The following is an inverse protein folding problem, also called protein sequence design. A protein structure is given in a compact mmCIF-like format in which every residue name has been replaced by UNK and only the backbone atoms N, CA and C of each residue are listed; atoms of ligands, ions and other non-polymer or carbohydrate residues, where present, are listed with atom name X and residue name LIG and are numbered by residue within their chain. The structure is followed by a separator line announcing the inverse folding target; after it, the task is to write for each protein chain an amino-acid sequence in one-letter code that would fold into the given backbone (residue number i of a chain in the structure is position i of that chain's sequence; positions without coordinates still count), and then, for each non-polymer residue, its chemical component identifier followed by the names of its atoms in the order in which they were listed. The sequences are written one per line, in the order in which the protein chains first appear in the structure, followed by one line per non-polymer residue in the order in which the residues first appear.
data_IF_516706470524
#
_entry.id   IF_516706470524
#
_cell.length_a   1.000
_cell.length_b   1.000
_cell.length_c   1.000
_cell.angle_alpha   90.00
_cell.angle_beta   90.00
_cell.angle_gamma   90.00
#
_symmetry.space_group_name_H-M   'P 1'
#
loop_
_entity.id
_entity.type
_entity.pdbx_description
1 polymer ?
#
# COMPACT_ATOMS: atom_id res chain seq x y z
N UNK A 1 -16.01 -15.89 36.87
CA UNK A 1 -16.08 -14.78 36.83
C UNK A 1 -16.37 -14.28 35.23
N UNK A 2 -17.50 -13.40 34.91
CA UNK A 2 -18.12 -12.93 33.94
C UNK A 2 -17.31 -12.55 33.43
N UNK A 3 -16.21 -12.72 31.82
CA UNK A 3 -15.88 -12.43 31.17
C UNK A 3 -16.21 -10.52 30.70
N UNK A 4 -15.55 -9.73 31.03
CA UNK A 4 -16.38 -8.49 30.40
C UNK A 4 -16.78 -8.36 29.05
N UNK A 5 -17.83 -7.71 28.90
CA UNK A 5 -18.59 -7.56 27.22
C UNK A 5 -17.66 -6.33 26.52
N UNK A 6 -17.24 -7.21 25.13
CA UNK A 6 -16.54 -6.13 24.40
C UNK A 6 -17.02 -6.29 23.54
N UNK A 7 -17.88 -4.90 22.54
CA UNK A 7 -18.17 -4.58 21.13
C UNK A 7 -17.13 -4.49 20.16
N UNK A 8 -17.38 -5.18 19.06
CA UNK A 8 -16.20 -4.66 17.90
C UNK A 8 -17.13 -4.31 16.38
N UNK A 9 -16.88 -3.36 16.31
CA UNK A 9 -16.87 -2.50 15.11
C UNK A 9 -16.16 -3.48 14.03
N UNK A 10 -16.38 -4.06 12.93
CA UNK A 10 -15.37 -4.81 11.99
C UNK A 10 -15.55 -3.90 10.50
N UNK A 11 -14.68 -3.12 10.15
CA UNK A 11 -15.15 -2.80 9.10
C UNK A 11 -14.70 -3.20 7.72
N UNK A 12 -15.58 -2.69 6.87
CA UNK A 12 -15.22 -3.33 5.45
C UNK A 12 -15.87 -2.46 4.57
N UNK A 13 -14.86 -2.68 3.25
CA UNK A 13 -13.75 -3.44 3.24
C UNK A 13 -12.82 -3.30 4.20
N UNK A 14 -11.97 -4.42 4.00
CA UNK A 14 -10.78 -4.63 4.87
C UNK A 14 -9.52 -5.94 3.93
N UNK A 15 -8.32 -6.22 4.60
CA UNK A 15 -7.58 -7.02 3.68
C UNK A 15 -7.01 -6.49 2.82
N UNK A 16 -6.80 -8.06 2.04
CA UNK A 16 -5.97 -8.05 0.39
C UNK A 16 -6.86 -6.89 -0.35
N UNK A 17 -6.34 -6.42 -1.41
CA UNK A 17 -6.66 -6.17 -2.60
C UNK A 17 -6.46 -7.06 -3.50
N UNK A 18 -6.89 -6.41 -4.85
CA UNK A 18 -6.75 -7.26 -6.12
C UNK A 18 -5.31 -7.37 -6.49
N UNK A 19 -4.30 -6.03 -6.02
CA UNK A 19 -3.33 -6.12 -6.55
C UNK A 19 -2.15 -6.98 -5.91
N UNK A 20 -2.82 -7.10 -4.52
CA UNK A 20 -1.87 -7.78 -3.28
C UNK A 20 -2.49 -9.05 -3.85
N UNK A 21 -3.22 -9.65 -4.21
CA UNK A 21 -3.58 -10.65 -4.45
C UNK A 21 -2.97 -11.23 -5.77
N UNK A 22 -3.36 -10.80 -6.94
CA UNK A 22 -2.01 -10.72 -8.06
C UNK A 22 -0.99 -11.48 -8.09
N UNK A 23 -0.08 -10.60 -7.21
CA UNK A 23 1.29 -10.45 -6.98
C UNK A 23 1.69 -11.42 -6.27
N UNK A 24 0.87 -11.54 -5.06
CA UNK A 24 0.96 -13.22 -4.10
C UNK A 24 0.91 -14.33 -5.19
N UNK A 25 -0.30 -14.59 -5.95
CA UNK A 25 -0.56 -15.56 -6.76
C UNK A 25 0.70 -15.99 -8.01
N UNK A 26 1.40 -14.55 -8.13
CA UNK A 26 2.41 -14.53 -9.62
C UNK A 26 3.37 -15.40 -8.88
N UNK A 27 4.28 -15.01 -7.47
CA UNK A 27 5.01 -15.95 -6.89
C UNK A 27 4.95 -17.65 -6.47
N UNK A 28 3.54 -17.18 -6.26
CA UNK A 28 3.28 -18.90 -5.82
C UNK A 28 3.52 -20.07 -7.37
N UNK A 29 2.23 -19.33 -8.44
CA UNK A 29 2.52 -19.95 -9.85
C UNK A 29 4.18 -19.72 -10.30
N UNK A 30 4.75 -18.88 -10.07
CA UNK A 30 6.18 -18.98 -11.06
C UNK A 30 6.58 -20.33 -10.32
N UNK A 31 6.96 -20.63 -8.41
CA UNK A 31 7.36 -21.75 -8.25
C UNK A 31 6.43 -22.94 -8.39
N UNK A 32 5.31 -22.68 -8.54
CA UNK A 32 4.87 -24.48 -9.23
C UNK A 32 5.90 -24.33 -11.06
N UNK A 33 5.66 -23.55 -11.75
CA UNK A 33 6.13 -23.32 -13.08
C UNK A 33 7.79 -23.50 -13.09
N UNK A 34 8.45 -23.12 -12.22
CA UNK A 34 10.08 -22.89 -12.39
C UNK A 34 10.71 -23.85 -11.58
N UNK A 35 9.90 -24.74 -10.62
CA UNK A 35 10.11 -24.94 -9.41
C UNK A 35 11.28 -23.89 -8.36
N UNK A 36 11.20 -24.26 -6.75
CA UNK A 36 11.90 -23.31 -6.17
C UNK A 36 13.48 -23.30 -6.73
N UNK A 37 14.47 -22.67 -6.37
CA UNK A 37 14.03 -20.97 -5.93
C UNK A 37 13.16 -20.42 -6.57
N UNK A 38 12.58 -19.27 -6.46
CA UNK A 38 12.25 -18.06 -7.21
C UNK A 38 12.55 -17.15 -6.32
N UNK A 39 13.41 -16.03 -7.27
CA UNK A 39 13.99 -14.65 -6.57
C UNK A 39 12.91 -13.94 -6.96
N UNK A 40 12.54 -13.03 -5.68
CA UNK A 40 11.72 -11.83 -5.35
C UNK A 40 12.29 -10.57 -5.25
N UNK A 41 12.45 -9.68 -6.00
CA UNK A 41 13.06 -8.46 -5.50
C UNK A 41 12.03 -7.79 -4.84
N UNK A 42 12.88 -6.84 -3.67
CA UNK A 42 12.19 -6.31 -2.51
C UNK A 42 11.12 -7.46 -2.14
N UNK A 43 10.38 -6.59 -1.03
CA UNK A 43 9.11 -7.40 -0.55
C UNK A 43 8.43 -7.75 -1.40
N UNK A 44 7.14 -8.36 -1.82
CA UNK A 44 6.57 -8.89 -2.80
C UNK A 44 4.85 -7.89 -2.41
N UNK A 45 4.63 -7.56 -1.63
CA UNK A 45 4.14 -6.51 -0.60
C UNK A 45 4.61 -6.49 0.71
N UNK A 46 4.46 -5.73 1.39
CA UNK A 46 4.63 -4.86 2.55
C UNK A 46 3.90 -5.75 3.53
N UNK A 47 4.21 -6.75 4.34
CA UNK A 47 3.53 -7.75 5.36
C UNK A 47 4.72 -9.15 5.64
N UNK A 48 4.93 -8.74 6.55
CA UNK A 48 6.09 -9.63 7.05
C UNK A 48 5.00 -11.57 6.97
N UNK A 49 4.22 -11.68 7.33
CA UNK A 49 3.39 -12.66 7.44
C UNK A 49 3.44 -13.63 5.90
N UNK A 50 3.17 -12.78 5.10
CA UNK A 50 3.43 -12.85 3.74
C UNK A 50 4.33 -13.22 3.19
N UNK A 51 5.32 -12.53 3.27
CA UNK A 51 7.12 -12.69 2.95
C UNK A 51 7.41 -14.23 3.64
N UNK A 52 6.96 -14.14 4.82
CA UNK A 52 7.64 -15.58 5.36
C UNK A 52 6.59 -16.78 5.07
N UNK A 53 6.20 -16.13 4.26
CA UNK A 53 4.85 -17.78 4.07
C UNK A 53 5.34 -17.77 2.56
N UNK A 54 5.16 -16.84 1.98
CA UNK A 54 6.51 -17.42 0.54
C UNK A 54 7.90 -18.25 0.46
N UNK A 55 8.57 -17.51 1.24
CA UNK A 55 10.20 -18.19 2.01
C UNK A 55 9.84 -19.47 2.38
N UNK A 56 8.67 -20.24 3.08
CA UNK A 56 8.27 -21.64 2.99
C UNK A 56 8.07 -22.05 2.00
N UNK A 57 7.52 -21.64 1.17
CA UNK A 57 7.19 -22.17 -0.43
C UNK A 57 8.36 -22.19 -0.98
N UNK A 58 9.27 -21.48 -1.19
CA UNK A 58 10.37 -21.23 -1.80
C UNK A 58 11.37 -20.65 -2.82
N UNK A 59 10.31 -19.26 -1.92
CA UNK A 59 11.03 -17.87 -2.61
C UNK A 59 12.13 -17.18 -1.80
N UNK A 60 12.81 -16.97 -2.74
CA UNK A 60 13.89 -16.12 -1.91
C UNK A 60 14.02 -14.64 -2.01
N UNK A 61 14.04 -13.95 -1.32
CA UNK A 61 13.83 -12.49 -1.03
C UNK A 61 15.05 -11.34 -1.32
N UNK A 62 15.39 -10.93 -2.53
CA UNK A 62 17.26 -10.50 -2.35
C UNK A 62 16.58 -8.78 -2.85
N UNK A 63 17.72 -7.65 -2.26
CA UNK A 63 17.07 -6.20 -2.67
C UNK A 63 17.80 -6.05 -3.99
N UNK A 64 18.63 -6.39 -4.32
CA UNK A 64 19.15 -6.16 -5.96
C UNK A 64 19.59 -7.36 -6.89
N UNK A 65 19.60 -7.28 -8.13
CA UNK A 65 19.89 -8.07 -8.97
C UNK A 65 21.25 -9.21 -9.16
N UNK A 66 22.15 -8.01 -8.49
CA UNK A 66 23.37 -8.66 -8.33
C UNK A 66 23.21 -9.42 -7.50
N UNK A 67 22.65 -9.93 -6.10
CA UNK A 67 22.73 -10.88 -5.10
C UNK A 67 22.15 -12.12 -5.58
N UNK A 68 21.29 -12.09 -7.19
CA UNK A 68 20.99 -13.37 -7.22
C UNK A 68 22.00 -14.39 -7.40
N UNK A 69 22.60 -15.28 -7.45
CA UNK A 69 24.10 -16.15 -7.55
C UNK A 69 23.34 -17.13 -8.82
N UNK A 70 22.48 -17.25 -9.43
CA UNK A 70 22.37 -18.22 -10.43
C UNK A 70 21.09 -17.73 -10.99
N UNK A 71 21.59 -16.95 -11.88
CA UNK A 71 20.97 -15.83 -13.10
C UNK A 71 20.40 -16.75 -14.26
N UNK A 72 19.98 -18.15 -13.70
CA UNK A 72 19.47 -18.95 -14.57
C UNK A 72 17.74 -18.81 -14.14
N UNK A 73 17.61 -19.09 -12.66
CA UNK A 73 16.47 -18.72 -12.11
C UNK A 73 15.38 -17.47 -12.34
N UNK A 74 14.04 -17.65 -12.19
CA UNK A 74 13.27 -16.29 -12.74
C UNK A 74 13.65 -15.42 -11.37
N UNK A 75 13.67 -14.20 -11.76
CA UNK A 75 13.15 -13.28 -11.04
C UNK A 75 11.92 -12.62 -11.08
N UNK A 76 11.03 -11.75 -9.59
CA UNK A 76 9.71 -11.24 -9.44
C UNK A 76 9.90 -10.26 -9.38
N UNK A 77 9.17 -9.03 -9.91
CA UNK A 77 8.95 -7.95 -9.33
C UNK A 77 8.24 -7.28 -8.89
N UNK A 78 7.78 -6.96 -7.61
CA UNK A 78 7.33 -6.52 -6.42
C UNK A 78 5.89 -5.71 -6.75
N UNK A 79 4.86 -5.90 -5.85
CA UNK A 79 3.63 -5.24 -6.78
C UNK A 79 3.49 -3.48 -6.63
N UNK A 80 4.68 -3.30 -6.24
CA UNK A 80 5.05 -1.51 -5.68
C UNK A 80 5.83 -1.22 -7.12
N UNK A 81 6.06 -1.99 -8.21
CA UNK A 81 6.70 -1.29 -9.35
C UNK A 81 8.23 -1.02 -9.09
N UNK A 82 8.97 -0.83 -10.01
CA UNK A 82 10.70 -0.83 -10.57
C UNK A 82 10.90 -0.26 -11.23
N UNK A 83 11.43 0.72 -11.47
CA UNK A 83 13.07 1.44 -12.04
C UNK A 83 12.72 1.00 -13.36
N UNK A 84 12.92 1.49 -14.50
CA UNK A 84 12.59 0.99 -15.83
C UNK A 84 14.14 0.44 -16.11
N UNK A 85 15.76 0.75 -15.24
CA UNK A 85 16.26 0.38 -15.37
C UNK A 85 16.91 -1.04 -14.72
N UNK A 86 15.74 -1.69 -14.16
CA UNK A 86 15.69 -3.01 -13.26
C UNK A 86 15.60 -3.86 -14.29
N UNK A 87 14.37 -3.76 -15.09
CA UNK A 87 13.88 -5.20 -16.71
C UNK A 87 14.60 -4.91 -17.31
N UNK A 88 15.64 -3.87 -17.79
CA UNK A 88 16.89 -3.76 -18.71
C UNK A 88 18.37 -4.36 -17.89
N UNK A 89 18.58 -3.85 -16.77
CA UNK A 89 19.50 -5.28 -16.30
C UNK A 89 19.60 -6.35 -15.85
N UNK A 90 18.19 -7.12 -15.46
CA UNK A 90 17.65 -8.25 -15.89
C UNK A 90 17.66 -8.78 -17.46
N UNK A 91 17.68 -7.85 -18.10
CA UNK A 91 17.93 -8.96 -19.88
C UNK A 91 18.97 -8.98 -19.69
N UNK A 92 20.01 -7.93 -19.52
CA UNK A 92 21.33 -7.85 -19.93
C UNK A 92 22.09 -8.73 -19.09
N UNK A 93 21.44 -9.04 -17.32
CA UNK A 93 22.12 -10.35 -16.85
C UNK A 93 21.39 -11.38 -17.54
N UNK A 94 20.66 -11.79 -18.93
CA UNK A 94 20.02 -12.62 -19.32
C UNK A 94 19.12 -13.58 -18.46
N UNK A 95 18.35 -12.75 -18.02
CA UNK A 95 17.22 -13.27 -16.35
C UNK A 95 15.52 -13.38 -16.90
N UNK A 96 15.55 -14.52 -16.89
CA UNK A 96 13.74 -14.28 -16.94
C UNK A 96 13.46 -13.83 -15.93
N UNK A 97 12.36 -12.60 -16.15
CA UNK A 97 11.53 -11.57 -15.08
C UNK A 97 10.28 -12.21 -15.52
N UNK A 98 9.76 -11.41 -14.57
CA UNK A 98 7.98 -12.03 -14.10
C UNK A 98 7.90 -10.71 -13.40
N UNK A 99 6.48 -9.36 -14.01
CA UNK A 99 6.77 -8.45 -13.71
C UNK A 99 5.28 -8.29 -12.95
N UNK A 100 5.20 -8.37 -11.36
CA UNK A 100 3.74 -8.19 -10.44
C UNK A 100 3.66 -7.22 -10.33
N UNK A 101 4.21 -5.90 -10.71
CA UNK A 101 3.55 -4.79 -10.72
C UNK A 101 1.87 -4.22 -10.90
N UNK A 102 1.40 -4.05 -10.00
CA UNK A 102 0.03 -3.75 -9.83
C UNK A 102 -0.65 -3.07 -10.60
N UNK A 103 -1.76 -3.37 -11.34
CA UNK A 103 -2.08 -2.61 -13.08
C UNK A 103 -2.38 -1.19 -12.22
N UNK A 104 -2.72 -0.84 -10.93
CA UNK A 104 -3.16 0.98 -10.61
C UNK A 104 -1.53 1.32 -10.81
N UNK A 105 -0.52 0.76 -10.15
CA UNK A 105 0.52 1.43 -9.91
C UNK A 105 1.71 1.78 -11.16
N UNK A 106 1.19 0.88 -12.42
CA UNK A 106 1.67 0.77 -14.07
C UNK A 106 0.61 2.30 -14.82
N UNK A 107 -0.41 2.02 -14.53
CA UNK A 107 -1.29 3.18 -14.72
C UNK A 107 -0.53 4.50 -14.29
N UNK A 108 -0.19 4.90 -13.33
CA UNK A 108 0.72 6.00 -12.71
C UNK A 108 1.77 6.04 -13.16
N UNK A 109 2.54 4.68 -13.57
CA UNK A 109 3.95 4.87 -14.31
C UNK A 109 3.84 5.57 -15.43
N UNK A 110 2.68 4.39 -16.47
CA UNK A 110 2.79 5.06 -18.03
C UNK A 110 2.15 6.92 -17.83
N UNK A 111 1.45 7.40 -16.92
CA UNK A 111 0.49 8.43 -17.10
C UNK A 111 1.66 9.12 -16.72
N UNK A 112 2.72 9.23 -15.91
CA UNK A 112 4.22 10.22 -15.51
C UNK A 112 4.52 10.00 -17.16
N UNK A 113 4.89 9.06 -17.62
CA UNK A 113 5.50 8.94 -19.16
C UNK A 113 4.79 10.04 -19.92
N UNK A 114 3.79 9.65 -20.48
CA UNK A 114 2.72 10.15 -21.22
C UNK A 114 2.91 11.68 -21.07
N UNK A 115 2.97 12.48 -19.92
CA UNK A 115 2.81 13.81 -19.39
C UNK A 115 4.35 13.92 -19.82
N UNK A 116 5.15 13.33 -19.46
CA UNK A 116 6.57 13.45 -19.63
C UNK A 116 7.20 13.90 -21.09
N UNK A 117 6.08 13.09 -22.18
CA UNK A 117 6.50 12.62 -23.25
C UNK A 117 6.03 13.84 -24.06
N UNK A 118 4.98 14.57 -23.25
CA UNK A 118 4.14 15.40 -23.73
C UNK A 118 4.70 17.03 -23.77
N UNK A 119 5.84 16.74 -23.01
CA UNK A 119 6.71 17.87 -22.80
C UNK A 119 6.23 18.85 -20.86
N UNK A 120 5.43 17.68 -20.32
CA UNK A 120 5.35 18.47 -18.67
C UNK A 120 6.66 17.68 -17.66
N UNK A 121 6.77 19.13 -17.10
CA UNK A 121 7.57 18.48 -15.86
C UNK A 121 6.89 18.18 -14.99
N UNK A 122 6.87 16.87 -14.08
CA UNK A 122 5.86 15.77 -13.33
C UNK A 122 6.38 16.05 -12.13
N UNK A 123 5.57 17.05 -11.17
CA UNK A 123 5.47 16.74 -9.76
C UNK A 123 4.72 15.03 -8.90
N UNK A 124 5.27 14.91 -8.78
CA UNK A 124 4.68 13.30 -7.64
C UNK A 124 4.78 13.58 -6.58
N UNK A 125 3.55 13.58 -6.15
CA UNK A 125 2.84 13.49 -4.55
C UNK A 125 3.11 12.31 -3.81
N UNK A 126 4.15 11.91 -3.09
CA UNK A 126 4.40 10.13 -2.32
C UNK A 126 5.75 10.71 -1.30
N UNK A 127 5.65 9.60 -0.50
CA UNK A 127 6.53 9.48 0.38
C UNK A 127 8.19 9.22 0.15
N UNK A 128 8.75 9.62 0.80
CA UNK A 128 10.64 9.74 -0.11
C UNK A 128 10.73 7.95 0.74
N UNK A 129 11.91 7.51 -0.33
CA UNK A 129 12.28 6.46 -0.10
C UNK A 129 11.17 5.22 -0.15
N UNK A 130 9.96 5.29 -0.32
CA UNK A 130 8.89 4.11 -0.37
C UNK A 130 9.15 3.36 -2.51
N UNK A 131 9.05 2.19 -2.12
CA UNK A 131 9.45 1.73 -3.58
C UNK A 131 8.45 1.77 -4.36
N UNK A 132 7.16 2.21 -4.02
CA UNK A 132 6.33 2.75 -5.49
C UNK A 132 7.14 3.68 -5.86
N UNK A 133 7.50 5.48 -5.06
CA UNK A 133 7.69 6.66 -5.17
C UNK A 133 9.13 6.12 -6.05
N UNK A 134 9.83 5.40 -5.77
CA UNK A 134 11.12 5.27 -6.45
C UNK A 134 11.03 4.50 -8.03
N UNK A 135 9.87 3.63 -7.89
CA UNK A 135 9.44 2.91 -9.26
C UNK A 135 8.88 4.31 -10.18
N UNK A 136 8.08 4.45 -9.63
CA UNK A 136 7.99 6.19 -10.55
C UNK A 136 8.68 7.26 -10.85
N UNK A 137 9.51 7.65 -10.47
CA UNK A 137 10.62 8.66 -10.33
C UNK A 137 11.54 7.66 -11.52
N UNK A 138 11.85 6.03 -11.97
CA UNK A 138 12.97 6.00 -12.24
C UNK A 138 11.91 5.31 -13.43
N UNK A 139 11.10 5.81 -14.05
CA UNK A 139 10.28 5.77 -15.24
C UNK A 139 10.65 7.00 -16.03
N UNK A 140 11.10 7.82 -15.57
CA UNK A 140 11.39 9.46 -16.03
C UNK A 140 12.86 9.55 -16.21
N UNK A 141 13.32 10.27 -17.44
CA UNK A 141 14.80 10.84 -17.48
C UNK A 141 14.99 11.80 -15.80
N UNK A 142 16.60 11.76 -15.49
CA UNK A 142 16.49 12.43 -14.25
C UNK A 142 16.27 14.24 -14.58
N UNK A 143 15.74 14.68 -13.65
CA UNK A 143 15.63 15.98 -13.44
C UNK A 143 13.69 16.44 -14.32
N UNK A 144 12.85 15.54 -14.46
CA UNK A 144 12.18 15.33 -15.46
C UNK A 144 11.02 15.10 -14.22
N UNK A 145 10.98 14.92 -12.97
CA UNK A 145 10.23 14.57 -12.25
C UNK A 145 10.64 14.85 -10.85
N UNK A 146 9.75 15.74 -10.10
CA UNK A 146 10.19 16.06 -8.37
C UNK A 146 9.54 15.41 -7.36
N UNK A 147 10.08 15.22 -6.30
CA UNK A 147 8.62 14.81 -5.24
C UNK A 147 8.58 15.79 -4.20
N UNK A 148 6.68 15.97 -3.73
CA UNK A 148 6.36 16.77 -2.84
C UNK A 148 6.05 15.34 -1.94
N UNK A 149 6.37 16.13 -0.44
CA UNK A 149 5.62 14.67 0.43
C UNK A 149 4.45 15.30 1.17
N UNK A 150 4.12 16.55 1.45
CA UNK A 150 3.48 17.57 2.26
C UNK A 150 3.54 18.84 1.83
N UNK A 151 2.33 19.30 2.87
CA UNK A 151 2.02 20.78 2.03
C UNK A 151 2.89 21.78 2.04
N UNK A 152 3.89 22.05 3.16
CA UNK A 152 4.92 22.56 3.09
C UNK A 152 5.89 22.75 2.33
N UNK A 153 6.33 21.60 1.85
CA UNK A 153 6.69 21.45 0.75
C UNK A 153 6.18 22.15 -0.50
N UNK A 154 4.87 21.75 -0.89
CA UNK A 154 4.08 22.36 -1.73
C UNK A 154 3.56 23.66 -1.92
N UNK A 155 3.92 24.28 -0.71
CA UNK A 155 3.75 26.17 -0.42
C UNK A 155 5.32 26.68 -0.78
N UNK A 156 6.40 25.73 -0.45
CA UNK A 156 7.34 25.99 -0.71
C UNK A 156 8.31 25.92 -2.18
N UNK A 157 7.31 24.96 -3.22
CA UNK A 157 8.30 24.13 -4.62
C UNK A 157 8.16 25.08 -5.69
N UNK A 158 9.33 25.75 -6.08
CA UNK A 158 9.62 26.59 -7.07
C UNK A 158 9.74 25.82 -8.66
N UNK A 159 8.79 26.32 -9.59
CA UNK A 159 9.28 26.12 -10.98
C UNK A 159 10.19 27.05 -11.68
N UNK A 160 11.63 26.50 -11.48
CA UNK A 160 12.11 27.59 -11.74
C UNK A 160 12.67 28.11 -13.12
N UNK A 161 12.46 27.13 -14.21
CA UNK A 161 12.42 27.00 -15.59
C UNK A 161 10.90 27.42 -16.15
N UNK A 162 10.19 27.88 -15.53
CA UNK A 162 8.29 28.31 -15.82
C UNK A 162 7.79 26.97 -17.08
N UNK A 163 8.20 25.80 -16.12
CA UNK A 163 7.91 24.43 -17.10
C UNK A 163 6.62 24.81 -16.78
N UNK A 164 5.70 23.69 -17.95
CA UNK A 164 4.80 23.34 -18.05
C UNK A 164 4.74 21.99 -16.96
N UNK A 165 3.82 21.95 -15.98
CA UNK A 165 3.76 21.30 -14.59
C UNK A 165 2.70 20.11 -15.05
N UNK A 166 2.53 19.15 -14.98
CA UNK A 166 1.74 17.85 -14.52
C UNK A 166 1.85 17.09 -12.93
N UNK A 167 1.29 16.81 -11.87
CA UNK A 167 1.18 15.99 -11.14
C UNK A 167 0.74 14.35 -11.37
N UNK A 168 1.07 13.56 -10.70
CA UNK A 168 0.92 12.32 -10.70
C UNK A 168 0.51 11.77 -8.96
N UNK A 169 0.23 10.45 -8.27
CA UNK A 169 0.56 10.78 -6.88
C UNK A 169 0.41 8.94 -7.24
N UNK A 170 1.66 8.65 -5.41
CA UNK A 170 1.29 7.62 -4.90
C UNK A 170 0.11 7.03 -4.58
N UNK A 171 -0.16 5.78 -4.80
CA UNK A 171 -2.03 5.07 -4.77
C UNK A 171 -2.13 4.33 -3.71
N UNK A 172 -1.10 4.92 -2.40
CA UNK A 172 -1.37 4.61 -1.09
C UNK A 172 -1.34 5.72 -0.20
N UNK A 173 -1.47 6.69 -0.36
CA UNK A 173 -1.46 8.37 0.37
C UNK A 173 -2.83 8.18 0.97
N UNK A 174 -3.53 9.16 1.90
CA UNK A 174 -4.16 10.01 2.30
C UNK A 174 -4.90 10.44 1.80
N UNK A 175 -6.86 10.24 1.55
CA UNK A 175 -7.32 11.16 0.39
C UNK A 175 -7.12 12.69 0.65
N UNK A 176 -7.27 13.18 2.33
CA UNK A 176 -7.83 13.93 2.46
C UNK A 176 -6.41 15.61 2.24
N UNK A 177 -5.42 14.29 2.99
CA UNK A 177 -4.09 15.04 3.05
C UNK A 177 -3.68 15.65 1.27
N UNK A 178 -4.12 14.35 0.57
CA UNK A 178 -3.37 14.66 -0.85
C UNK A 178 -4.32 15.71 -1.59
N UNK A 179 -5.75 15.72 -0.83
CA UNK A 179 -6.68 16.87 -1.67
C UNK A 179 -5.72 18.25 -1.37
N UNK A 180 -5.22 18.53 -0.05
CA UNK A 180 -4.97 19.65 0.71
C UNK A 180 -3.51 19.45 0.04
N UNK A 181 -2.88 19.08 -0.65
CA UNK A 181 -1.85 19.24 -1.30
C UNK A 181 -2.00 20.07 -2.44
N UNK A 182 -3.13 19.10 -3.40
CA UNK A 182 -3.14 19.65 -4.83
C UNK A 182 -4.05 20.59 -4.96
N UNK A 183 -4.52 20.71 -3.95
CA UNK A 183 -5.36 22.23 -3.33
C UNK A 183 -4.37 23.64 -3.67
N UNK A 184 -3.23 23.33 -2.91
CA UNK A 184 -2.00 23.98 -2.87
C UNK A 184 -1.57 24.38 -4.18
N UNK A 185 -1.05 23.47 -4.66
CA UNK A 185 -0.71 23.42 -6.23
C UNK A 185 -1.43 23.95 -6.90
N UNK A 186 -2.16 23.54 -7.12
CA UNK A 186 -3.42 24.41 -8.17
C UNK A 186 -3.50 26.24 -7.59
N UNK A 187 -3.34 26.41 -6.43
CA UNK A 187 -3.25 27.73 -6.75
C UNK A 187 -2.44 28.34 -6.53
N UNK A 188 -1.20 27.67 -6.88
CA UNK A 188 -0.12 28.28 -7.60
C UNK A 188 0.35 28.08 -8.81
N UNK A 189 -0.10 27.25 -9.62
CA UNK A 189 0.73 26.76 -11.01
C UNK A 189 -0.95 26.75 -11.63
N UNK A 190 -1.47 27.93 -12.28
CA UNK A 190 -2.98 28.33 -12.60
C UNK A 190 -3.26 26.70 -13.95
N UNK A 191 -2.36 26.56 -14.54
CA UNK A 191 -2.40 25.49 -15.45
C UNK A 191 -1.42 23.94 -15.36
N UNK A 192 -1.36 23.70 -14.03
CA UNK A 192 -1.27 22.74 -13.58
C UNK A 192 -2.28 21.47 -14.17
N UNK A 193 -1.63 20.24 -15.10
CA UNK A 193 -2.54 19.24 -15.33
C UNK A 193 -2.55 18.22 -14.43
N UNK A 194 -4.07 17.98 -14.63
CA UNK A 194 -3.83 16.70 -13.42
C UNK A 194 -4.31 15.35 -13.87
N UNK A 195 -4.17 14.15 -13.54
CA UNK A 195 -4.13 13.05 -13.99
C UNK A 195 -5.86 12.81 -14.53
N UNK A 196 -5.23 12.20 -15.72
CA UNK A 196 -6.70 11.64 -16.36
C UNK A 196 -7.73 11.37 -15.14
N UNK A 197 -7.91 10.07 -14.24
CA UNK A 197 -8.59 9.36 -13.32
C UNK A 197 -7.40 9.64 -12.56
N UNK A 198 -8.23 9.25 -10.80
CA UNK A 198 -7.04 9.58 -9.49
C UNK A 198 -6.19 8.31 -9.40
N UNK A 199 -5.35 8.69 -8.95
CA UNK A 199 -3.92 7.85 -8.70
C UNK A 199 -4.17 7.01 -7.50
N UNK A 200 -4.60 7.45 -6.48
CA UNK A 200 -4.85 7.13 -5.37
C UNK A 200 -6.27 5.53 -5.54
N UNK A 201 -5.53 4.40 -5.31
CA UNK A 201 -6.17 3.47 -5.75
C UNK A 201 -7.39 3.14 -5.20
N UNK A 202 -9.02 2.16 -5.26
CA UNK A 202 -10.20 2.12 -5.12
C UNK A 202 -9.86 1.57 -3.62
N UNK A 203 -9.12 0.44 -3.38
CA UNK A 203 -8.58 -0.06 -2.60
C UNK A 203 -8.48 0.89 -0.96
N UNK A 204 -7.36 1.80 -1.44
CA UNK A 204 -6.95 2.58 -0.29
C UNK A 204 -8.37 3.38 -0.09
N UNK A 205 -8.96 4.45 -0.74
CA UNK A 205 -10.30 5.40 -0.78
C UNK A 205 -10.99 4.04 -0.36
N UNK A 206 -11.68 3.08 -0.44
CA UNK A 206 -12.42 2.38 -0.21
C UNK A 206 -12.10 1.94 1.82
N UNK A 207 -10.78 1.52 1.87
CA UNK A 207 -10.54 1.24 3.23
C UNK A 207 -10.48 2.44 3.83
N UNK A 208 -9.77 3.48 3.74
CA UNK A 208 -10.08 4.99 4.97
C UNK A 208 -11.84 4.83 4.37
N UNK A 209 -12.83 5.05 3.97
CA UNK A 209 -14.02 5.55 4.25
C UNK A 209 -14.66 4.12 4.71
N UNK A 210 -14.20 3.19 5.30
CA UNK A 210 -14.64 1.86 5.93
C UNK A 210 -14.26 2.79 7.19
N UNK A 211 -12.98 2.95 7.66
CA UNK A 211 -12.39 3.22 8.82
C UNK A 211 -13.28 4.28 9.27
N UNK A 212 -13.54 5.79 8.18
CA UNK A 212 -14.11 6.86 8.87
C UNK A 212 -15.32 6.62 9.22
N UNK A 213 -15.94 5.93 8.52
CA UNK A 213 -17.17 5.72 8.86
C UNK A 213 -17.73 5.00 10.44
N UNK A 214 -16.79 4.17 10.68
CA UNK A 214 -16.86 3.17 12.44
C UNK A 214 -16.18 4.18 13.17
N UNK A 215 -15.22 4.99 12.69
CA UNK A 215 -14.18 5.33 13.79
C UNK A 215 -14.58 6.24 15.41
N UNK A 216 -15.59 7.08 15.06
CA UNK A 216 -15.99 8.01 15.79
C UNK A 216 -17.10 7.71 17.15
N UNK A 217 -17.34 6.11 17.16
CA UNK A 217 -17.62 5.19 17.56
C UNK A 217 -17.04 4.03 18.52
N UNK A 218 -15.90 4.21 18.27
CA UNK A 218 -15.13 3.22 18.44
C UNK A 218 -14.14 4.25 20.17
N UNK A 219 -13.84 3.46 21.14
CA UNK A 219 -13.14 4.05 22.45
C UNK A 219 -11.50 3.86 21.79
N UNK A 220 -11.10 2.57 21.15
CA UNK A 220 -10.10 2.03 20.48
C UNK A 220 -10.00 1.61 19.21
N UNK A 221 -9.18 1.99 18.23
CA UNK A 221 -9.13 1.60 16.66
C UNK A 221 -7.94 0.85 16.71
N UNK A 222 -8.13 -0.56 16.19
CA UNK A 222 -7.24 -1.55 15.79
C UNK A 222 -6.84 -1.64 13.90
N UNK A 223 -5.70 -1.08 13.53
CA UNK A 223 -5.40 -1.69 12.14
C UNK A 223 -4.40 -2.63 12.50
N UNK A 224 -4.39 -3.91 11.59
CA UNK A 224 -3.68 -5.19 11.52
C UNK A 224 -2.92 -5.00 10.50
N UNK A 225 -1.60 -4.67 10.09
CA UNK A 225 -0.62 -4.44 9.50
C UNK A 225 0.66 -4.65 9.20
N UNK A 226 1.48 -4.36 8.70
CA UNK A 226 2.92 -4.03 8.89
C UNK A 226 3.11 -2.89 8.72
N UNK A 227 4.25 -2.16 9.79
CA UNK A 227 4.86 -0.52 9.93
C UNK A 227 5.91 -0.24 8.65
N UNK A 228 5.76 -0.70 7.68
CA UNK A 228 6.38 -0.66 6.40
C UNK A 228 5.18 -0.07 5.56
N UNK A 229 3.80 -1.00 5.92
CA UNK A 229 2.92 -0.61 5.15
C UNK A 229 2.41 1.07 4.93
N UNK A 230 2.52 1.54 3.71
CA UNK A 230 1.86 3.16 4.01
C UNK A 230 0.33 2.92 3.56
N UNK A 231 -0.08 2.18 3.22
CA UNK A 231 -1.23 1.73 3.57
C UNK A 231 -1.92 1.26 5.13
N UNK A 232 -1.49 0.82 5.46
CA UNK A 232 -1.67 0.07 7.06
C UNK A 232 -1.55 1.71 8.13
N UNK A 233 -0.38 2.37 7.82
CA UNK A 233 0.24 3.27 8.61
C UNK A 233 -1.23 4.63 8.37
N UNK A 234 -1.47 4.60 6.56
CA UNK A 234 -2.60 6.23 6.71
C UNK A 234 -3.73 5.79 7.56
N UNK A 235 -4.10 4.22 7.31
CA UNK A 235 -5.31 3.88 8.19
C UNK A 235 -5.32 3.89 9.70
N UNK A 236 -4.11 4.14 10.27
CA UNK A 236 -4.17 4.84 11.46
C UNK A 236 -4.35 5.99 11.66
N UNK A 237 -3.66 6.94 10.42
CA UNK A 237 -3.85 8.47 10.50
C UNK A 237 -5.67 8.93 10.43
N UNK A 238 -5.99 8.16 9.67
CA UNK A 238 -7.39 8.72 9.05
C UNK A 238 -8.03 7.86 10.46
N UNK A 239 -8.23 6.97 11.12
CA UNK A 239 -9.19 6.86 12.56
C UNK A 239 -8.78 7.95 13.18
N UNK A 240 -7.71 8.54 13.70
CA UNK A 240 -7.38 9.05 14.80
C UNK A 240 -7.74 11.06 14.27
N UNK A 241 -7.50 11.15 12.84
CA UNK A 241 -8.11 12.29 12.69
C UNK A 241 -10.10 12.54 12.33
N UNK A 242 -10.44 11.03 12.24
CA UNK A 242 -12.16 10.77 12.11
C UNK A 242 -12.85 10.45 13.73
N UNK A 243 -11.80 10.80 14.72
CA UNK A 243 -12.09 10.99 16.21
C UNK A 243 -11.80 9.98 17.37
N UNK A 244 -11.56 8.48 16.61
CA UNK A 244 -10.63 7.63 17.52
C UNK A 244 -9.29 8.15 17.87
N UNK A 245 -8.60 8.93 18.48
CA UNK A 245 -7.93 9.24 19.30
C UNK A 245 -6.51 8.31 19.83
N UNK A 246 -7.32 7.14 19.59
CA UNK A 246 -6.51 5.36 20.44
C UNK A 246 -6.58 4.55 19.67
N UNK A 247 -6.41 5.41 18.12
CA UNK A 247 -5.94 4.11 17.22
C UNK A 247 -4.31 3.72 16.85
N UNK A 248 -4.38 2.94 16.62
CA UNK A 248 -3.12 1.93 16.64
C UNK A 248 -3.09 1.13 15.93
N UNK A 249 -1.83 0.76 14.69
CA UNK A 249 -1.29 -0.58 14.23
C UNK A 249 -1.05 -1.73 15.32
N UNK A 250 -1.36 -2.57 14.78
CA UNK A 250 -1.09 -4.51 15.32
C UNK A 250 0.17 -4.80 14.23
N UNK A 251 0.81 -5.38 14.72
CA UNK A 251 1.90 -5.85 13.98
C UNK A 251 1.88 -7.36 14.08
N UNK A 252 1.88 -7.23 15.51
CA UNK A 252 1.61 -8.98 16.28
C UNK A 252 1.02 -8.95 17.51
N UNK A 253 0.10 -10.04 17.69
CA UNK A 253 -0.25 -10.63 18.70
C UNK A 253 0.35 -9.95 20.27
N UNK A 254 1.70 -10.22 19.93
CA UNK A 254 2.87 -9.61 21.40
C UNK A 254 2.23 -7.83 21.85
N UNK A 255 1.40 -7.55 20.48
CA UNK A 255 1.32 -5.85 20.80
C UNK A 255 -0.35 -5.16 20.91
N UNK A 256 -0.66 -6.41 21.35
CA UNK A 256 -2.28 -6.56 21.91
C UNK A 256 -2.28 -5.64 23.16
N UNK A 257 -2.99 -4.31 23.38
CA UNK A 257 -2.91 -3.92 24.80
C UNK A 257 -3.93 -3.97 25.77
N UNK A 258 -4.05 -4.92 26.18
CA UNK A 258 -5.35 -5.83 26.81
C UNK A 258 -5.20 -4.66 28.28
N UNK A 259 -4.20 -4.59 28.42
CA UNK A 259 -4.58 -3.40 29.98
C UNK A 259 -5.41 -2.12 29.65
N UNK A 260 -5.42 -1.66 28.37
CA UNK A 260 -5.70 -0.93 28.17
C UNK A 260 -7.45 -0.66 27.02
N UNK A 261 -7.08 -2.16 26.17
CA UNK A 261 -8.65 -2.64 26.63
C UNK A 261 -9.50 -2.98 27.04
N UNK A 262 -9.13 -3.59 28.49
CA UNK A 262 -10.03 -3.54 29.01
C UNK A 262 -11.04 -2.38 30.42
N UNK A 263 -10.54 -1.33 29.52
CA UNK A 263 -10.87 0.29 29.90
C UNK A 263 -12.10 0.49 28.88
N UNK A 264 -11.92 -0.04 27.32
CA UNK A 264 -12.92 -0.03 26.18
C UNK A 264 -14.19 -0.56 26.39
N UNK A 265 -15.44 -0.23 25.83
CA UNK A 265 -16.44 -0.61 25.37
C UNK A 265 -16.90 -1.14 23.98
N UNK A 266 -16.20 0.01 23.38
CA UNK A 266 -16.19 -0.30 21.77
C UNK A 266 -14.95 -0.35 21.28
N UNK A 267 -14.35 -1.55 20.22
CA UNK A 267 -13.25 -1.34 19.28
C UNK A 267 -13.55 -1.11 17.96
N UNK A 268 -12.67 -0.83 17.47
CA UNK A 268 -13.23 -0.71 15.97
C UNK A 268 -11.69 -2.22 15.53
N UNK A 269 -12.09 -2.41 14.74
CA UNK A 269 -10.69 -3.75 13.48
C UNK A 269 -10.98 -3.12 12.35
N UNK A 270 -9.57 -3.00 11.57
CA UNK A 270 -9.51 -3.02 9.88
C UNK A 270 -8.11 -3.17 9.74
N UNK A 271 -8.22 -3.81 8.90
CA UNK A 271 -6.93 -4.07 8.40
C UNK A 271 -6.58 -3.91 6.97
N UNK A 272 -4.77 -2.93 6.86
CA UNK A 272 -4.30 -2.60 5.47
C UNK A 272 -4.42 -3.78 4.02
N UNK A 273 -4.63 -3.23 3.11
CA UNK A 273 -4.65 -3.91 1.74
C UNK A 273 -3.75 -5.02 1.29
N UNK A 274 -2.30 -4.95 2.48
CA UNK A 274 -1.59 -5.74 2.46
C UNK A 274 -1.69 -7.46 3.45
N UNK A 275 -2.95 -7.30 4.15
CA UNK A 275 -2.78 -7.83 5.66
C UNK A 275 -3.95 -8.83 5.65
N UNK A 276 -3.53 -10.04 5.55
CA UNK A 276 -4.27 -11.35 5.26
C UNK A 276 -5.25 -11.26 5.98
N UNK A 277 -6.77 -11.99 5.68
CA UNK A 277 -7.62 -11.67 6.86
C UNK A 277 -7.53 -12.91 7.96
N UNK A 278 -6.51 -13.87 7.83
CA UNK A 278 -6.34 -14.82 8.82
C UNK A 278 -5.59 -13.85 10.36
N UNK A 279 -5.12 -12.58 10.18
CA UNK A 279 -4.40 -11.75 11.00
C UNK A 279 -5.58 -11.30 11.85
N UNK A 280 -6.67 -11.35 11.30
CA UNK A 280 -7.23 -10.34 11.99
C UNK A 280 -8.17 -11.06 12.43
N UNK A 281 -8.77 -12.52 12.14
CA UNK A 281 -9.07 -13.86 12.58
C UNK A 281 -8.40 -14.14 13.97
N UNK A 282 -7.41 -13.92 14.12
CA UNK A 282 -6.26 -14.44 15.53
C UNK A 282 -6.79 -13.71 16.49
N UNK A 283 -6.24 -12.07 15.82
CA UNK A 283 -6.80 -11.06 16.87
C UNK A 283 -7.69 -11.05 17.21
N UNK A 284 -8.68 -11.37 16.62
CA UNK A 284 -10.18 -11.48 17.01
C UNK A 284 -10.60 -12.59 18.14
N UNK A 285 -9.68 -13.83 17.92
CA UNK A 285 -9.93 -15.27 18.58
C UNK A 285 -9.00 -14.75 20.12
N UNK A 286 -8.02 -14.12 20.12
CA UNK A 286 -7.21 -13.92 21.07
C UNK A 286 -7.89 -12.86 22.01
N UNK A 287 -9.00 -12.12 21.59
CA UNK A 287 -9.69 -11.17 22.16
C UNK A 287 -10.93 -12.24 22.89
N UNK A 288 -11.23 -13.23 22.25
CA UNK A 288 -12.58 -14.01 22.73
C UNK A 288 -11.67 -14.89 23.96
N UNK A 289 -10.73 -14.90 24.02
CA UNK A 289 -10.32 -15.73 25.08
C UNK A 289 -10.23 -14.66 26.26
N UNK A 290 -10.36 -13.79 26.09
CA UNK A 290 -10.17 -12.98 27.51
C UNK A 290 -11.78 -12.05 27.74
N UNK A 291 -12.65 -11.91 27.11
CA UNK A 291 -13.67 -10.72 26.78
C UNK A 291 -14.92 -11.58 26.22
N UNK A 292 -16.18 -11.54 26.39
CA UNK A 292 -17.18 -11.97 25.56
C UNK A 292 -17.77 -10.64 24.50
N UNK A 293 -17.54 -11.36 23.79
CA UNK A 293 -17.60 -10.32 22.20
C UNK A 293 -18.36 -10.57 21.51
N UNK A 294 -19.17 -9.47 21.26
CA UNK A 294 -20.06 -8.93 20.07
C UNK A 294 -19.78 -8.32 18.90
N UNK A 295 -19.81 -8.85 17.61
CA UNK A 295 -19.10 -8.76 16.52
C UNK A 295 -20.22 -8.05 15.34
N UNK A 296 -20.22 -6.58 15.12
CA UNK A 296 -20.98 -6.23 14.12
C UNK A 296 -20.38 -5.83 12.97
N UNK A 297 -19.96 -6.10 11.75
CA UNK A 297 -19.63 -5.86 10.52
C UNK A 297 -20.14 -5.11 9.62
N UNK A 298 -19.70 -3.52 9.47
CA UNK A 298 -19.98 -2.80 8.89
C UNK A 298 -19.33 -2.61 7.46
N UNK A 299 -19.84 -3.17 6.76
CA UNK A 299 -19.51 -2.54 5.30
C UNK A 299 -20.01 -1.94 4.53
N UNK A 300 -19.15 -0.96 3.68
CA UNK A 300 -20.03 0.41 3.12
C UNK A 300 -20.00 -0.13 1.75
N UNK A 301 -19.21 -0.59 0.96
CA UNK A 301 -18.92 -1.21 -0.19
C UNK A 301 -18.44 -2.44 -0.48
N UNK A 302 -18.94 -3.50 -1.39
CA UNK A 302 -18.57 -4.71 -1.93
C UNK A 302 -17.21 -4.19 -3.05
N UNK A 303 -15.76 -5.02 -3.01
CA UNK A 303 -15.25 -4.86 -4.05
C UNK A 303 -15.48 -6.15 -5.27
N UNK A 304 -15.28 -6.06 -6.18
CA UNK A 304 -14.99 -7.24 -7.16
C UNK A 304 -14.34 -6.60 -8.33
N UNK A 305 -13.11 -5.89 -8.16
CA UNK A 305 -11.60 -5.84 -8.69
C UNK A 305 -11.19 -6.89 -8.90
N UNK A 306 -10.97 -7.65 -10.01
CA UNK A 306 -10.17 -8.83 -10.44
C UNK A 306 -9.03 -8.76 -11.60
N UNK A 307 -7.41 -8.22 -10.55
CA UNK A 307 -6.50 -8.48 -11.90
C UNK A 307 -6.28 -9.41 -12.23
N UNK A 308 -5.99 -9.78 -14.13
CA UNK A 308 -5.73 -10.76 -14.43
C UNK A 308 -3.84 -10.99 -14.05
N UNK A 309 -3.74 -12.56 -14.16
CA UNK A 309 -2.30 -12.89 -14.24
C UNK A 309 -1.52 -13.08 -15.72
N UNK A 310 -0.22 -12.10 -15.45
CA UNK A 310 0.49 -12.34 -17.09
C UNK A 310 0.47 -13.84 -17.09
N UNK A 311 0.45 -14.28 -18.55
CA UNK A 311 0.72 -15.26 -19.37
C UNK A 311 1.94 -16.33 -19.35
#
# INVERSE_FOLDING_TARGET
MKNKELNILLSAPRGFCAGVERAIEIVEKSIQKYGAPVYVRHEIVHNKFVVDDLKKKGAVFVEELEEIKDKSRPVIFSAHGVPKKIPEDAKNYKMTYVDATCPLVSKVHREAENLNKAGYHIILIGHENHPEVIGTMGQLPKGSIDLIQNEEEAKNYENIDNKKIAFVTQTTLSVDDTKEIIKILKSRFENIREPLKEDICYATTNRQMAVKNIAKNCDMFFIIGSRNSSNSVRLVEVAKKSGCENSMLIHSESEIPYDKIQHANTIGISSGASAPEILVDNFINDLKNRFTINIDEVEIIKEDVVFKIPK
#
